data_IF_571591613627
#
_entry.id   IF_571591613627
#
_cell.length_a   1.000
_cell.length_b   1.000
_cell.length_c   1.000
_cell.angle_alpha   90.00
_cell.angle_beta   90.00
_cell.angle_gamma   90.00
#
_symmetry.space_group_name_H-M   'P 1'
#
loop_
_entity.id
_entity.type
_entity.pdbx_description
1 polymer ?
#
# COMPACT_ATOMS: atom_id res chain seq x y z
N UNK A 1 2.51 -3.30 -18.05
CA UNK A 1 2.03 -4.46 -17.04
C UNK A 1 0.88 -3.42 -17.15
N UNK A 2 -0.57 -3.22 -17.09
CA UNK A 2 -1.78 -2.94 -17.13
C UNK A 2 -3.03 -3.41 -16.78
N UNK A 3 -2.98 -3.56 -15.27
CA UNK A 3 -3.80 -4.80 -14.68
C UNK A 3 -4.78 -3.78 -13.49
N UNK A 4 -6.22 -4.62 -13.27
CA UNK A 4 -6.48 -4.23 -12.01
C UNK A 4 -6.31 -4.77 -11.09
N UNK A 5 -5.66 -3.75 -9.92
CA UNK A 5 -5.46 -4.55 -8.59
C UNK A 5 -6.43 -5.09 -7.95
N UNK A 6 -5.39 -6.30 -7.63
CA UNK A 6 -6.13 -7.28 -7.12
C UNK A 6 -5.19 -8.47 -6.44
N UNK A 7 -5.57 -8.89 -5.14
CA UNK A 7 -4.85 -9.68 -4.04
C UNK A 7 -3.90 -10.72 -4.62
N UNK A 8 -4.70 -11.61 -5.58
CA UNK A 8 -3.96 -12.78 -6.01
C UNK A 8 -2.84 -12.11 -7.06
N UNK A 9 -3.04 -11.20 -7.95
CA UNK A 9 -2.23 -10.26 -8.44
C UNK A 9 -0.91 -10.12 -8.27
N UNK A 10 -1.09 -8.92 -7.01
CA UNK A 10 -0.18 -9.30 -5.78
C UNK A 10 1.07 -10.12 -5.61
N UNK A 11 0.11 -11.01 -4.74
CA UNK A 11 0.86 -12.56 -4.48
C UNK A 11 2.19 -12.88 -5.60
N UNK A 12 0.91 -13.00 -6.93
CA UNK A 12 1.59 -13.57 -8.16
C UNK A 12 2.82 -13.34 -8.45
N UNK A 13 2.76 -11.64 -8.55
CA UNK A 13 3.99 -10.59 -8.64
C UNK A 13 5.02 -11.53 -8.01
N UNK A 14 4.62 -11.26 -6.45
CA UNK A 14 5.91 -11.40 -5.26
C UNK A 14 5.94 -13.10 -5.27
N UNK A 15 5.69 -13.79 -6.28
CA UNK A 15 6.24 -15.23 -6.25
C UNK A 15 7.28 -16.12 -6.22
N UNK A 16 8.11 -16.55 -5.63
CA UNK A 16 9.42 -16.99 -5.76
C UNK A 16 9.67 -17.30 -6.76
N UNK A 17 10.86 -17.01 -7.17
CA UNK A 17 11.37 -17.85 -9.20
C UNK A 17 10.57 -17.64 -9.95
N UNK A 18 10.03 -16.25 -9.96
CA UNK A 18 9.52 -15.65 -11.24
C UNK A 18 9.98 -14.70 -11.26
N UNK A 19 10.25 -14.16 -13.07
CA UNK A 19 11.03 -13.06 -13.59
C UNK A 19 10.62 -11.53 -12.73
N UNK A 20 9.07 -11.55 -12.43
CA UNK A 20 8.73 -10.08 -12.02
C UNK A 20 8.56 -9.76 -10.55
N UNK A 21 9.17 -10.84 -9.64
CA UNK A 21 9.48 -10.72 -8.23
C UNK A 21 10.55 -9.81 -7.48
N UNK A 22 11.35 -9.41 -8.44
CA UNK A 22 13.02 -8.42 -8.34
C UNK A 22 12.41 -7.30 -8.63
N UNK A 23 12.37 -6.72 -7.36
CA UNK A 23 11.89 -4.97 -7.71
C UNK A 23 10.89 -4.59 -6.92
N UNK A 24 9.98 -3.59 -7.64
CA UNK A 24 9.23 -2.74 -6.90
C UNK A 24 8.02 -2.65 -7.73
N UNK A 25 6.40 -2.72 -7.56
CA UNK A 25 5.23 -2.99 -8.18
C UNK A 25 4.76 -1.12 -7.95
N UNK A 26 4.73 -0.61 -9.51
CA UNK A 26 3.93 1.05 -9.09
C UNK A 26 2.42 0.36 -9.05
N UNK A 27 2.08 1.12 -8.05
CA UNK A 27 0.14 1.10 -8.65
C UNK A 27 0.21 2.64 -8.56
N UNK A 28 -1.25 2.65 -9.21
CA UNK A 28 -1.70 4.22 -9.33
C UNK A 28 -3.04 3.79 -9.77
N UNK A 29 -3.91 4.97 -8.89
CA UNK A 29 -5.31 4.06 -8.84
C UNK A 29 -5.86 3.06 -8.23
N UNK A 30 -6.51 2.12 -9.14
CA UNK A 30 -7.13 0.74 -8.62
C UNK A 30 -6.00 0.13 -9.78
N UNK A 31 -4.88 0.39 -10.13
CA UNK A 31 -4.24 -0.05 -11.52
C UNK A 31 -2.63 -0.65 -11.12
N UNK A 32 -2.45 -1.76 -11.19
CA UNK A 32 -1.01 -2.16 -11.34
C UNK A 32 -0.34 -1.18 -12.56
N UNK A 33 0.15 -0.66 -12.56
CA UNK A 33 1.22 0.41 -13.68
C UNK A 33 1.91 -0.65 -14.43
N UNK A 34 3.18 -0.94 -13.22
CA UNK A 34 4.65 -1.36 -13.85
C UNK A 34 4.43 -2.68 -12.56
N UNK A 35 5.78 -3.64 -12.91
CA UNK A 35 5.76 -4.42 -11.59
C UNK A 35 7.65 -4.53 -12.48
N UNK A 36 8.44 -5.01 -11.01
CA UNK A 36 9.88 -4.96 -11.51
C UNK A 36 10.54 -3.78 -11.56
N UNK A 37 10.12 -3.29 -11.17
CA UNK A 37 10.87 -1.39 -11.28
C UNK A 37 12.17 -1.22 -10.11
N UNK A 38 12.94 -0.78 -10.61
CA UNK A 38 13.57 -0.61 -10.09
C UNK A 38 13.74 1.11 -9.62
N UNK A 39 14.19 0.88 -8.55
CA UNK A 39 14.08 2.45 -7.88
C UNK A 39 15.18 2.86 -6.89
N UNK A 40 15.27 4.71 -6.96
CA UNK A 40 16.16 4.67 -6.21
C UNK A 40 16.84 4.42 -4.67
N UNK A 41 17.72 4.00 -4.48
CA UNK A 41 18.17 3.94 -2.90
C UNK A 41 18.47 5.46 -2.21
N UNK A 42 17.96 4.87 -0.90
CA UNK A 42 18.14 6.15 0.34
C UNK A 42 19.96 5.99 0.51
N UNK A 43 20.52 6.95 0.34
CA UNK A 43 22.05 6.95 0.85
C UNK A 43 21.95 7.51 2.06
N UNK A 44 20.48 7.62 3.14
CA UNK A 44 20.65 8.04 4.28
C UNK A 44 20.85 7.20 5.28
N UNK A 45 22.06 7.77 5.95
CA UNK A 45 23.11 6.90 7.17
C UNK A 45 22.88 6.75 8.42
N UNK A 46 21.03 7.11 8.54
CA UNK A 46 20.81 7.19 9.89
C UNK A 46 19.88 6.21 9.21
N UNK A 47 19.87 5.46 8.63
CA UNK A 47 19.10 4.31 8.36
C UNK A 47 19.83 2.78 9.19
N UNK A 48 18.66 1.75 9.64
CA UNK A 48 19.83 0.95 10.29
C UNK A 48 20.47 0.43 9.39
N UNK A 49 21.90 -0.39 9.54
CA UNK A 49 22.54 -1.18 8.88
C UNK A 49 22.27 -2.71 8.71
N UNK A 50 20.57 -3.18 9.39
CA UNK A 50 20.28 -4.29 9.15
C UNK A 50 19.18 -4.31 8.19
N UNK A 51 19.17 -2.91 7.55
CA UNK A 51 17.93 -2.52 6.16
C UNK A 51 18.68 -3.23 5.22
N UNK A 52 17.78 -3.98 5.00
CA UNK A 52 18.35 -4.95 3.38
C UNK A 52 17.89 -3.86 2.23
N UNK A 53 17.54 -4.28 0.93
CA UNK A 53 17.74 -3.41 -0.02
C UNK A 53 16.38 -2.70 -0.45
N UNK A 54 15.03 -3.47 0.04
CA UNK A 54 14.03 -3.87 -0.15
C UNK A 54 13.43 -2.01 0.55
N UNK A 55 14.26 -1.69 1.81
CA UNK A 55 14.09 -0.69 2.51
C UNK A 55 14.82 0.29 1.96
N UNK A 56 15.66 0.13 1.39
CA UNK A 56 16.41 1.25 1.43
C UNK A 56 16.11 1.83 -0.33
N UNK A 57 15.02 1.31 -1.39
CA UNK A 57 14.44 1.91 -1.66
C UNK A 57 13.47 1.95 -1.60
N UNK A 58 12.38 1.63 -0.81
CA UNK A 58 11.10 2.29 -0.44
C UNK A 58 11.10 3.57 0.06
N UNK A 59 12.57 3.58 0.84
CA UNK A 59 12.94 5.02 1.48
C UNK A 59 13.75 6.12 0.51
N UNK A 60 14.41 5.71 -0.36
CA UNK A 60 14.71 6.63 -1.42
C UNK A 60 13.46 6.88 -2.50
N UNK A 61 12.45 6.02 -2.69
CA UNK A 61 11.76 6.85 -3.72
C UNK A 61 10.58 7.13 -3.13
N UNK A 62 10.46 7.44 -1.68
CA UNK A 62 9.65 8.19 -0.85
C UNK A 62 10.46 9.43 -0.79
N UNK A 63 12.19 9.65 -0.58
CA UNK A 63 12.81 10.92 -0.80
C UNK A 63 12.84 11.97 -2.29
N UNK A 64 12.62 11.40 -2.92
CA UNK A 64 11.93 11.89 -4.34
C UNK A 64 10.75 11.94 -4.55
N UNK A 65 9.73 11.52 -4.75
CA UNK A 65 8.46 11.81 -4.44
C UNK A 65 7.97 11.38 -3.36
N UNK A 66 5.87 12.06 -3.43
CA UNK A 66 4.89 11.42 -2.57
C UNK A 66 4.72 10.48 -2.11
N UNK A 67 4.97 9.54 -3.32
CA UNK A 67 4.37 8.07 -3.21
C UNK A 67 4.58 7.66 -1.41
N UNK A 68 3.49 6.46 -1.23
CA UNK A 68 3.41 5.89 0.18
C UNK A 68 4.13 4.47 -0.58
N UNK A 69 4.94 4.21 -0.13
CA UNK A 69 5.77 2.39 -0.15
C UNK A 69 5.59 1.76 0.69
N UNK A 70 5.10 0.23 0.58
CA UNK A 70 4.83 -0.73 1.72
C UNK A 70 5.63 -1.71 1.12
N UNK A 71 6.59 -2.04 2.78
CA UNK A 71 7.66 -2.56 2.01
C UNK A 71 7.56 -4.28 2.97
N UNK A 72 7.75 -5.55 2.85
CA UNK A 72 7.49 -6.77 3.64
C UNK A 72 9.07 -7.01 3.61
N UNK A 73 9.26 -8.04 4.74
CA UNK A 73 10.82 -8.29 5.09
C UNK A 73 10.66 -9.64 4.63
N UNK A 74 11.53 -9.87 3.70
CA UNK A 74 12.58 -11.21 3.28
C UNK A 74 12.44 -12.50 4.81
N UNK A 75 13.07 -11.73 4.86
CA UNK A 75 13.68 -12.01 6.25
C UNK A 75 12.46 -12.36 7.85
N UNK A 76 12.18 -11.34 7.78
CA UNK A 76 11.37 -11.59 9.57
C UNK A 76 9.58 -11.14 9.18
N UNK A 77 9.34 -11.24 7.76
CA UNK A 77 7.74 -10.95 7.36
C UNK A 77 7.27 -9.73 7.86
N UNK A 78 8.10 -8.96 8.70
CA UNK A 78 7.28 -7.46 9.24
C UNK A 78 7.11 -6.17 8.23
N UNK A 79 6.12 -5.92 8.29
CA UNK A 79 5.44 -5.07 7.41
C UNK A 79 6.05 -3.41 7.94
N UNK A 80 6.90 -2.38 6.84
CA UNK A 80 7.02 -1.54 7.23
C UNK A 80 7.06 -0.46 5.70
N UNK A 81 6.47 0.94 6.13
CA UNK A 81 6.08 1.68 5.81
C UNK A 81 6.90 3.02 5.09
N UNK A 82 7.07 3.74 4.14
CA UNK A 82 8.11 4.67 3.74
C UNK A 82 7.08 5.69 2.71
N UNK A 83 7.05 6.80 3.80
CA UNK A 83 6.87 7.88 3.20
C UNK A 83 7.47 9.22 3.77
N UNK A 84 7.64 10.10 2.42
CA UNK A 84 8.76 11.31 2.55
C UNK A 84 9.85 11.73 3.16
N UNK A 85 10.29 10.14 2.96
CA UNK A 85 11.94 9.75 3.38
C UNK A 85 11.85 9.56 4.76
N UNK A 86 11.11 9.25 5.95
CA UNK A 86 10.41 8.65 6.80
C UNK A 86 10.38 7.03 6.94
N UNK A 87 10.84 6.11 7.50
CA UNK A 87 10.74 4.83 7.50
C UNK A 87 9.87 4.36 8.71
N UNK A 88 8.72 3.66 8.62
CA UNK A 88 7.66 3.25 10.03
C UNK A 88 7.88 1.40 9.64
N UNK A 89 8.50 1.51 11.02
CA UNK A 89 9.05 -0.56 11.25
C UNK A 89 7.87 -1.32 11.89
N UNK A 90 7.97 -2.74 11.71
CA UNK A 90 7.24 -3.24 12.28
C UNK A 90 5.53 -2.76 12.40
N UNK A 91 4.95 -2.79 11.82
CA UNK A 91 3.65 -2.24 11.65
C UNK A 91 2.68 -3.52 11.64
N UNK A 92 1.47 -3.67 12.31
CA UNK A 92 0.83 -4.31 12.16
C UNK A 92 -0.26 -4.21 11.17
N UNK A 93 -0.81 -5.34 10.14
CA UNK A 93 -2.07 -5.29 9.58
C UNK A 93 -3.29 -4.37 9.73
N UNK A 94 -3.20 -4.06 11.15
CA UNK A 94 -4.28 -2.89 11.24
C UNK A 94 -3.69 -1.49 11.13
N UNK A 95 -2.36 -1.19 11.20
CA UNK A 95 -1.57 0.08 11.56
C UNK A 95 -1.74 0.10 10.17
N UNK A 96 -0.86 -0.59 8.94
CA UNK A 96 -0.41 -0.27 7.64
C UNK A 96 -2.41 0.14 7.11
N UNK A 97 -3.40 -0.77 7.59
CA UNK A 97 -4.68 0.02 6.77
C UNK A 97 -5.31 1.29 7.40
N UNK A 98 -5.26 1.86 8.61
CA UNK A 98 -4.84 3.22 9.21
C UNK A 98 -4.02 3.92 8.27
N UNK A 99 -2.88 3.72 7.93
CA UNK A 99 -1.72 4.55 7.35
C UNK A 99 -2.45 5.29 5.39
N UNK A 100 -3.04 3.78 5.23
CA UNK A 100 -3.00 3.66 3.92
C UNK A 100 -4.69 4.53 3.69
N UNK A 101 -5.84 5.06 4.96
CA UNK A 101 -6.60 5.10 4.12
C UNK A 101 -6.60 6.65 4.66
N UNK A 102 -5.92 7.08 5.78
CA UNK A 102 -5.33 8.29 5.93
C UNK A 102 -4.53 8.83 4.42
N UNK A 103 -3.56 8.74 3.86
CA UNK A 103 -3.12 8.73 2.98
C UNK A 103 -3.88 8.94 1.65
N UNK A 104 -5.03 8.19 1.41
CA UNK A 104 -5.97 8.07 0.75
C UNK A 104 -6.75 9.31 0.60
N UNK A 105 -6.72 10.22 1.58
CA UNK A 105 -7.93 10.93 1.88
C UNK A 105 -9.27 10.71 1.35
N UNK A 106 -9.70 9.23 2.18
CA UNK A 106 -10.71 8.52 1.71
C UNK A 106 -12.20 8.76 2.75
N UNK A 107 -12.94 10.02 2.37
CA UNK A 107 -13.56 10.36 3.59
C UNK A 107 -14.72 8.80 4.10
N UNK A 108 -15.10 9.10 5.79
CA UNK A 108 -14.90 7.84 5.92
C UNK A 108 -16.64 7.42 5.32
N UNK A 109 -16.39 6.00 4.96
CA UNK A 109 -17.72 5.82 4.27
C UNK A 109 -18.87 5.54 5.63
N UNK A 110 -19.59 6.25 5.60
CA UNK A 110 -21.01 6.49 6.42
C UNK A 110 -21.41 4.97 6.28
N UNK A 111 -21.68 4.10 7.54
CA UNK A 111 -22.82 3.11 7.51
C UNK A 111 -23.49 3.23 6.44
N UNK A 112 -24.04 2.13 5.50
CA UNK A 112 -25.27 2.07 5.11
C UNK A 112 -26.47 2.39 5.94
N UNK A 113 -26.85 3.67 5.77
CA UNK A 113 -28.40 3.77 6.36
C UNK A 113 -29.33 2.72 5.87
N UNK A 114 -29.41 1.65 6.10
CA UNK A 114 -30.78 0.79 5.39
C UNK A 114 -31.74 1.65 5.19
N UNK A 115 -32.04 1.83 4.34
CA UNK A 115 -33.12 3.03 3.82
C UNK A 115 -34.36 2.23 3.81
N UNK A 116 -35.36 2.06 5.14
CA UNK A 116 -36.72 1.83 5.73
C UNK A 116 -37.83 2.67 5.05
N UNK A 117 -37.94 2.52 3.93
CA UNK A 117 -38.99 2.89 3.14
C UNK A 117 -40.25 2.43 4.11
N UNK A 118 -40.47 3.31 5.05
CA UNK A 118 -41.58 3.23 6.32
C UNK A 118 -42.86 4.26 5.20
N UNK A 119 -43.41 3.53 4.12
CA UNK A 119 -44.59 3.79 3.31
C UNK A 119 -45.60 4.09 4.11
N UNK A 120 -45.78 5.45 4.82
CA UNK A 120 -46.84 6.01 5.38
C UNK A 120 -48.18 6.32 4.37
N UNK A 121 -48.98 5.84 3.56
CA UNK A 121 -50.01 6.27 3.52
C UNK A 121 -51.21 5.79 3.88
N UNK A 122 -51.39 6.49 5.27
CA UNK A 122 -52.65 6.52 5.97
C UNK A 122 -53.40 7.69 5.32
N UNK A 123 -54.40 7.41 4.64
CA UNK A 123 -55.45 8.77 4.23
C UNK A 123 -57.17 7.98 4.33
N UNK A 124 -57.75 8.54 5.25
CA UNK A 124 -59.24 7.91 5.38
C UNK A 124 -59.64 9.00 4.50
N UNK A 125 -60.78 8.29 4.04
CA UNK A 125 -62.04 8.52 4.04
C UNK A 125 -62.97 7.85 3.56
#
# INVERSE_FOLDING_TARGET
MDGIITSQLLINIFEHNTPLHDGAVIVRGNRVTSATCYLPLSDNMMLSKDLGTRHRAGVGISEATDSLTVIVSEETGKISVAYKGALSRGLSGEDLKERLREIQNKPEEEPRKRIWWKGRSKVEK
#
